data_IF_386973244488
#
_entry.id   IF_386973244488
#
_cell.length_a   1.000
_cell.length_b   1.000
_cell.length_c   1.000
_cell.angle_alpha   90.00
_cell.angle_beta   90.00
_cell.angle_gamma   90.00
#
_symmetry.space_group_name_H-M   'P 1'
#
loop_
_entity.id
_entity.type
_entity.pdbx_description
1 polymer ?
#
# COMPACT_ATOMS: atom_id res chain seq x y z
N UNK A 1 25.90 -22.76 5.01
CA UNK A 1 25.94 -21.61 5.38
C UNK A 1 26.56 -20.49 4.96
N UNK A 2 26.25 -19.61 4.16
CA UNK A 2 26.42 -18.30 3.83
C UNK A 2 25.81 -16.95 2.36
N UNK A 3 24.71 -18.53 1.76
CA UNK A 3 23.88 -17.62 0.77
C UNK A 3 22.07 -17.80 1.25
N UNK A 4 21.65 -17.79 1.76
CA UNK A 4 20.40 -18.07 2.32
C UNK A 4 20.10 -16.14 3.00
N UNK A 5 21.18 -15.92 3.93
CA UNK A 5 20.96 -14.85 4.27
C UNK A 5 20.62 -13.12 3.38
N UNK A 6 20.60 -13.50 2.20
CA UNK A 6 20.88 -12.61 0.93
C UNK A 6 19.40 -11.84 0.45
N UNK A 7 18.13 -12.99 0.68
CA UNK A 7 17.15 -12.80 0.48
C UNK A 7 16.56 -12.00 1.70
N UNK A 8 16.39 -12.05 2.61
CA UNK A 8 16.04 -11.48 3.95
C UNK A 8 16.51 -10.02 4.32
N UNK A 9 17.78 -9.77 3.29
CA UNK A 9 18.25 -8.36 3.88
C UNK A 9 18.00 -7.61 2.43
N UNK A 10 16.95 -7.71 1.60
CA UNK A 10 15.96 -6.54 0.65
C UNK A 10 14.80 -6.55 1.28
N UNK A 11 14.04 -7.23 2.10
CA UNK A 11 12.65 -6.44 2.94
C UNK A 11 13.25 -5.60 4.11
N UNK A 12 14.05 -5.15 4.27
CA UNK A 12 14.61 -4.16 5.27
C UNK A 12 13.82 -2.65 4.72
N UNK A 13 12.83 -2.68 5.50
CA UNK A 13 12.37 -1.20 5.62
C UNK A 13 11.52 -0.15 4.32
N UNK A 14 10.26 -1.22 3.99
CA UNK A 14 9.29 0.05 4.50
C UNK A 14 8.41 -0.53 5.06
N UNK A 15 8.84 -0.36 6.35
CA UNK A 15 7.74 0.41 6.96
C UNK A 15 7.24 1.36 6.78
N UNK A 16 5.73 1.56 5.91
CA UNK A 16 4.65 2.69 5.71
C UNK A 16 4.60 3.18 7.27
N UNK A 17 5.38 3.85 8.22
CA UNK A 17 5.34 4.24 9.23
C UNK A 17 4.29 5.65 8.91
N UNK A 18 2.88 5.59 9.23
CA UNK A 18 1.37 5.85 8.97
C UNK A 18 1.62 7.16 8.30
N UNK A 19 1.77 6.90 7.19
CA UNK A 19 1.48 8.36 6.48
C UNK A 19 0.09 8.74 6.31
N UNK A 20 -0.20 8.68 7.14
CA UNK A 20 -1.04 10.06 7.82
C UNK A 20 -2.69 10.39 6.97
N UNK A 21 -3.14 8.86 7.38
CA UNK A 21 -4.85 9.16 7.61
C UNK A 21 -5.34 10.17 8.59
N UNK A 22 -4.94 11.45 9.28
CA UNK A 22 -5.24 12.46 10.16
C UNK A 22 -4.91 13.41 9.36
N UNK A 23 -5.16 14.05 8.66
CA UNK A 23 -5.16 15.85 8.26
C UNK A 23 -6.30 16.43 8.69
N UNK A 24 -6.84 15.72 10.12
CA UNK A 24 -7.71 16.80 11.11
C UNK A 24 -7.25 16.60 12.95
N UNK A 25 -6.14 16.79 12.74
CA UNK A 25 -6.22 17.85 14.01
C UNK A 25 -5.23 19.00 14.66
N UNK A 26 -5.60 20.06 14.70
CA UNK A 26 -4.72 21.03 15.47
C UNK A 26 -4.05 20.12 17.15
N UNK A 27 -2.48 20.74 17.35
CA UNK A 27 -2.36 20.44 18.28
C UNK A 27 -1.16 21.56 18.62
N UNK A 28 -1.21 22.73 19.50
CA UNK A 28 -0.34 23.54 20.09
C UNK A 28 1.38 23.04 20.63
N UNK A 29 2.13 23.98 20.88
CA UNK A 29 2.61 23.74 21.69
C UNK A 29 4.26 23.05 21.35
N UNK A 30 5.15 23.90 20.66
CA UNK A 30 6.58 24.42 21.32
C UNK A 30 7.51 23.31 22.25
N UNK A 31 8.71 23.14 21.65
CA UNK A 31 9.63 23.78 22.50
C UNK A 31 10.92 24.06 21.29
N UNK A 32 11.59 25.36 21.77
CA UNK A 32 12.68 25.88 20.97
C UNK A 32 13.97 24.72 21.50
N UNK A 33 14.95 24.72 20.10
CA UNK A 33 16.14 25.04 20.08
C UNK A 33 17.21 24.51 19.32
N UNK A 34 17.72 25.65 17.96
CA UNK A 34 18.44 25.39 17.17
C UNK A 34 17.37 25.83 15.49
N UNK A 35 17.78 26.93 15.25
CA UNK A 35 16.86 27.54 13.65
C UNK A 35 17.75 26.61 12.55
N UNK A 36 17.33 25.27 12.40
CA UNK A 36 17.11 25.04 10.96
C UNK A 36 15.83 25.66 10.85
N UNK A 37 15.60 26.19 9.79
CA UNK A 37 14.11 26.41 9.04
C UNK A 37 13.73 25.13 8.74
N UNK A 38 12.55 24.65 9.44
CA UNK A 38 11.76 23.24 9.23
C UNK A 38 11.61 23.50 7.71
N UNK A 39 11.81 22.41 7.22
CA UNK A 39 11.75 22.08 5.85
C UNK A 39 10.43 22.79 5.42
N UNK A 40 10.53 23.37 4.16
CA UNK A 40 9.50 23.98 3.70
C UNK A 40 8.57 22.41 3.64
N UNK A 41 7.09 22.68 4.22
CA UNK A 41 5.81 21.55 4.14
C UNK A 41 5.94 21.14 2.80
N UNK A 42 6.59 19.96 2.53
CA UNK A 42 5.78 19.53 1.04
C UNK A 42 5.07 19.54 0.83
N UNK A 43 4.57 20.51 -0.20
CA UNK A 43 2.71 20.50 -0.50
C UNK A 43 2.75 19.32 -1.40
N UNK A 44 1.96 18.00 -0.59
CA UNK A 44 1.35 17.29 -1.44
C UNK A 44 0.22 17.58 -2.58
N UNK A 45 0.97 17.14 -3.81
CA UNK A 45 0.36 17.87 -4.84
C UNK A 45 -0.03 16.80 -5.88
N UNK A 46 -0.69 17.41 -6.66
CA UNK A 46 -0.93 16.01 -7.72
C UNK A 46 0.20 15.46 -8.66
N UNK A 47 1.08 16.68 -9.05
CA UNK A 47 2.43 15.93 -9.25
C UNK A 47 3.12 15.24 -8.41
N UNK A 48 2.81 15.22 -7.42
CA UNK A 48 3.80 14.13 -5.88
C UNK A 48 3.16 13.01 -5.76
N UNK A 49 2.01 12.92 -6.16
CA UNK A 49 1.40 11.34 -6.33
C UNK A 49 1.53 11.11 -7.26
N UNK A 50 1.65 11.47 -8.52
CA UNK A 50 2.27 10.95 -9.91
C UNK A 50 3.14 10.47 -9.70
N UNK A 51 4.60 11.15 -8.92
CA UNK A 51 5.66 10.24 -8.94
C UNK A 51 5.54 9.45 -7.87
N UNK A 52 4.74 9.03 -7.11
CA UNK A 52 5.01 7.99 -5.70
C UNK A 52 4.27 7.12 -7.37
N UNK A 53 3.22 6.97 -7.64
CA UNK A 53 3.12 6.21 -8.28
C UNK A 53 3.62 5.51 -9.47
N UNK A 54 4.37 6.85 -10.01
CA UNK A 54 5.65 5.44 -11.19
C UNK A 54 6.74 5.00 -10.04
N UNK A 55 6.88 5.84 -8.96
CA UNK A 55 8.09 4.91 -8.33
C UNK A 55 7.76 3.29 -7.79
N UNK A 56 6.06 3.33 -6.92
CA UNK A 56 5.13 2.12 -7.01
C UNK A 56 5.08 1.28 -7.66
N UNK A 57 4.85 1.68 -9.22
CA UNK A 57 4.65 0.63 -10.55
C UNK A 57 5.59 0.20 -10.76
N UNK A 58 6.99 0.42 -10.38
CA UNK A 58 8.30 0.07 -10.61
C UNK A 58 8.88 -0.87 -9.98
N UNK A 59 8.18 -1.17 -8.46
CA UNK A 59 8.03 -2.27 -7.49
C UNK A 59 7.41 -3.47 -7.62
N UNK A 60 5.84 -2.40 -8.42
CA UNK A 60 5.14 -3.80 -9.03
C UNK A 60 5.56 -4.70 -10.08
N UNK A 61 6.57 -4.38 -10.60
CA UNK A 61 7.35 -4.69 -12.08
C UNK A 61 8.30 -5.75 -11.00
N UNK A 62 9.04 -5.17 -10.13
CA UNK A 62 10.28 -6.23 -10.26
C UNK A 62 9.86 -7.06 -9.44
N UNK A 63 8.44 -7.04 -8.17
CA UNK A 63 7.67 -8.40 -8.12
C UNK A 63 7.26 -9.06 -9.56
N UNK A 64 6.91 -8.44 -10.50
CA UNK A 64 6.42 -9.50 -11.62
C UNK A 64 7.41 -10.37 -12.10
N UNK A 65 9.09 -9.59 -12.03
CA UNK A 65 10.07 -10.25 -12.48
C UNK A 65 10.74 -11.09 -11.50
N UNK A 66 10.48 -10.99 -10.22
CA UNK A 66 10.95 -12.04 -9.23
C UNK A 66 9.79 -12.95 -9.41
N UNK A 67 8.76 -13.07 -9.25
CA UNK A 67 7.63 -13.84 -9.80
C UNK A 67 7.77 -14.93 -11.00
N UNK A 68 8.48 -14.32 -11.75
CA UNK A 68 9.30 -15.44 -13.01
C UNK A 68 10.52 -15.85 -12.50
N UNK A 69 11.38 -15.45 -11.89
CA UNK A 69 12.77 -15.87 -11.61
C UNK A 69 12.32 -16.80 -10.93
N UNK A 70 11.21 -16.98 -9.46
CA UNK A 70 11.06 -18.27 -8.95
C UNK A 70 10.44 -19.31 -9.12
N UNK A 71 9.57 -18.70 -10.13
CA UNK A 71 9.12 -19.93 -10.95
C UNK A 71 10.07 -20.55 -12.29
N UNK A 72 10.84 -19.87 -12.93
CA UNK A 72 12.03 -20.53 -13.45
C UNK A 72 13.00 -21.03 -12.95
N UNK A 73 13.09 -20.43 -11.86
CA UNK A 73 14.18 -21.49 -10.61
C UNK A 73 13.56 -22.30 -9.78
N UNK A 74 12.40 -23.25 -10.11
CA UNK A 74 11.61 -24.15 -9.59
C UNK A 74 12.78 -25.21 -8.05
N UNK A 75 13.66 -26.01 -8.99
CA UNK A 75 14.49 -26.66 -8.69
C UNK A 75 15.41 -25.87 -7.44
N UNK A 76 15.56 -24.92 -7.24
CA UNK A 76 16.57 -24.19 -6.42
C UNK A 76 16.02 -24.30 -5.04
N UNK A 77 14.87 -24.69 -5.11
CA UNK A 77 13.92 -24.49 -3.45
C UNK A 77 13.86 -26.39 -2.35
N UNK A 78 14.43 -26.17 -1.43
CA UNK A 78 14.84 -27.62 -0.94
C UNK A 78 13.01 -28.21 -0.75
N UNK A 79 11.79 -27.85 -0.65
CA UNK A 79 10.57 -28.48 -0.61
C UNK A 79 9.30 -27.88 -1.59
N UNK A 80 8.50 -28.12 -1.53
CA UNK A 80 7.17 -27.42 -2.24
C UNK A 80 6.79 -25.86 -1.14
N UNK A 81 6.77 -26.56 0.07
CA UNK A 81 6.58 -25.32 1.45
C UNK A 81 7.07 -24.02 0.65
N UNK A 82 8.97 -24.45 0.74
CA UNK A 82 9.16 -22.87 0.41
C UNK A 82 9.23 -22.29 -0.42
N UNK A 83 9.27 -22.91 -1.92
CA UNK A 83 8.74 -22.38 -3.12
C UNK A 83 7.38 -21.51 -2.94
N UNK A 84 6.22 -22.37 -2.18
CA UNK A 84 4.89 -21.52 -2.20
C UNK A 84 4.96 -20.18 -1.39
N UNK A 85 5.76 -20.54 -0.14
CA UNK A 85 6.12 -19.00 0.36
C UNK A 85 6.75 -17.87 -0.33
N UNK A 86 7.81 -18.61 -0.69
CA UNK A 86 8.23 -17.51 -1.66
C UNK A 86 7.52 -16.60 -2.70
N UNK A 87 7.11 -17.92 -3.34
CA UNK A 87 5.57 -17.02 -3.88
C UNK A 87 4.71 -16.14 -3.56
N UNK A 88 4.34 -17.02 -2.82
CA UNK A 88 3.09 -16.10 -1.93
C UNK A 88 3.10 -14.48 -1.18
N UNK A 89 4.88 -15.20 -0.26
CA UNK A 89 5.83 -13.50 -0.37
C UNK A 89 5.07 -12.36 -1.04
N UNK A 90 6.03 -12.62 -2.37
CA UNK A 90 6.08 -11.79 -3.08
C UNK A 90 4.74 -11.35 -3.67
N UNK A 91 3.92 -12.21 -3.94
CA UNK A 91 2.46 -11.85 -4.48
C UNK A 91 1.63 -11.02 -3.31
N UNK A 92 1.92 -11.30 -1.63
CA UNK A 92 1.15 -10.13 -1.25
C UNK A 92 2.14 -9.21 -0.85
N UNK A 93 3.71 -8.99 -1.02
CA UNK A 93 4.04 -7.42 -1.35
C UNK A 93 3.39 -6.67 -2.87
N UNK A 94 3.24 -7.33 -3.77
CA UNK A 94 2.76 -6.82 -5.19
C UNK A 94 0.98 -6.40 -4.63
N UNK A 95 0.48 -7.11 -4.56
CA UNK A 95 -1.45 -7.00 -3.71
C UNK A 95 -0.85 -5.34 -2.42
N UNK A 96 -0.27 -5.13 -2.21
CA UNK A 96 0.43 -4.28 -1.30
C UNK A 96 0.68 -2.82 -1.68
N UNK A 97 1.79 -2.97 -2.73
CA UNK A 97 1.67 -1.82 -3.46
C UNK A 97 0.90 -1.56 -4.74
N UNK A 98 -0.31 -2.33 -4.98
CA UNK A 98 -1.13 -1.76 -5.85
C UNK A 98 -2.03 -1.16 -4.73
N UNK A 99 -2.34 -1.47 -3.61
CA UNK A 99 -3.58 -0.93 -2.22
C UNK A 99 -2.89 0.27 -2.57
N UNK A 100 -1.55 0.67 -1.99
CA UNK A 100 -0.75 1.95 -2.23
C UNK A 100 -1.10 2.71 -3.31
N UNK A 101 -0.64 2.48 -4.68
CA UNK A 101 -1.20 2.88 -5.92
C UNK A 101 -2.81 3.45 -5.70
N UNK A 102 -3.41 2.42 -5.46
CA UNK A 102 -5.04 3.09 -5.13
C UNK A 102 -5.00 4.76 -3.89
N UNK A 103 -4.08 3.97 -2.98
CA UNK A 103 -3.86 5.81 -1.52
C UNK A 103 -3.89 7.01 -2.37
N UNK A 104 -2.70 6.77 -3.30
CA UNK A 104 -1.92 7.90 -4.55
C UNK A 104 -3.56 8.31 -5.48
N UNK A 105 -4.20 7.76 -5.93
CA UNK A 105 -5.11 7.98 -6.67
C UNK A 105 -5.77 8.59 -6.54
N UNK A 106 -6.67 8.06 -4.59
CA UNK A 106 -7.67 8.51 -4.19
C UNK A 106 -7.04 10.40 -3.41
N UNK A 107 -5.90 10.26 -3.16
CA UNK A 107 -5.13 11.58 -2.89
C UNK A 107 -5.56 12.54 -3.84
N UNK A 108 -5.10 11.98 -5.55
CA UNK A 108 -5.59 13.37 -6.30
C UNK A 108 -6.64 13.57 -6.56
N UNK A 109 -7.79 12.88 -6.11
CA UNK A 109 -8.66 12.94 -6.40
C UNK A 109 -9.52 13.75 -5.25
N UNK A 110 -9.37 13.62 -4.29
CA UNK A 110 -9.18 15.17 -3.38
C UNK A 110 -8.73 16.20 -3.84
N UNK A 111 -7.32 16.44 -4.34
CA UNK A 111 -6.60 17.38 -4.82
C UNK A 111 -7.54 18.15 -5.96
N UNK A 112 -8.54 16.94 -6.30
CA UNK A 112 -9.60 18.07 -7.82
C UNK A 112 -10.63 18.01 -7.28
N UNK A 113 -10.84 17.91 -6.26
CA UNK A 113 -12.61 17.99 -5.85
C UNK A 113 -12.80 19.39 -5.77
N UNK A 114 -13.24 19.97 -6.42
CA UNK A 114 -13.79 21.08 -6.12
C UNK A 114 -15.90 21.12 -5.29
N UNK A 115 -16.03 21.68 -4.17
CA UNK A 115 -17.11 20.95 -3.42
C UNK A 115 -18.11 20.06 -3.67
N UNK A 116 -17.91 19.24 -4.78
CA UNK A 116 -18.62 17.96 -5.14
C UNK A 116 -17.97 17.24 -6.11
N UNK A 117 -17.90 16.13 -6.18
CA UNK A 117 -17.69 14.62 -6.95
C UNK A 117 -18.59 15.23 -7.78
N UNK A 118 -17.35 15.17 -9.20
CA UNK A 118 -18.28 14.94 -10.43
C UNK A 118 -18.88 13.22 -10.38
N UNK A 119 -20.05 12.93 -11.85
CA UNK A 119 -20.26 11.78 -11.68
C UNK A 119 -19.08 10.69 -12.53
N UNK A 120 -18.01 11.50 -13.19
CA UNK A 120 -16.57 10.90 -13.90
C UNK A 120 -16.09 10.38 -12.18
N UNK A 121 -15.16 11.13 -11.44
CA UNK A 121 -14.60 11.08 -10.15
C UNK A 121 -15.36 10.35 -9.12
N UNK A 122 -16.48 10.42 -9.31
CA UNK A 122 -17.59 8.73 -8.06
C UNK A 122 -17.29 7.90 -8.95
N UNK A 123 -17.46 7.99 -10.16
CA UNK A 123 -17.13 6.46 -11.46
C UNK A 123 -15.27 5.94 -10.48
N UNK A 124 -14.74 6.89 -11.07
CA UNK A 124 -13.71 6.50 -10.21
C UNK A 124 -13.13 6.09 -8.82
N UNK A 125 -13.71 6.90 -7.93
CA UNK A 125 -13.87 6.45 -6.43
C UNK A 125 -14.35 5.34 -6.34
N UNK A 126 -15.22 4.28 -6.69
CA UNK A 126 -15.42 3.19 -6.89
C UNK A 126 -14.19 2.13 -7.50
N UNK A 127 -13.87 2.31 -8.40
CA UNK A 127 -12.54 1.99 -9.11
C UNK A 127 -11.64 1.49 -8.51
N UNK A 128 -11.11 2.60 -8.23
CA UNK A 128 -10.27 3.32 -6.84
C UNK A 128 -10.30 2.07 -6.00
N UNK A 129 -11.36 2.07 -4.91
CA UNK A 129 -11.43 1.60 -3.36
C UNK A 129 -11.93 -0.09 -3.77
N UNK A 130 -12.81 -0.26 -4.88
CA UNK A 130 -12.84 -1.78 -5.44
C UNK A 130 -11.62 -2.40 -5.36
N UNK A 131 -10.38 -1.63 -5.92
CA UNK A 131 -9.78 -2.22 -6.12
C UNK A 131 -8.60 -2.69 -5.06
N UNK A 132 -9.12 -1.68 -4.65
CA UNK A 132 -7.99 -1.52 -3.05
C UNK A 132 -8.26 -2.46 -2.16
N UNK A 133 -9.86 -2.60 -1.77
CA UNK A 133 -10.25 -3.77 -1.06
C UNK A 133 -9.62 -4.93 -1.39
N UNK A 134 -10.12 -5.14 -2.77
CA UNK A 134 -9.55 -6.48 -3.00
C UNK A 134 -7.85 -6.97 -3.21
N UNK A 135 -6.92 -6.00 -3.43
CA UNK A 135 -5.88 -5.99 -3.39
C UNK A 135 -5.62 -6.31 -1.84
N UNK A 136 -5.81 -5.67 -0.74
CA UNK A 136 -5.84 -5.83 0.79
C UNK A 136 -6.40 -7.05 1.13
N UNK A 137 -7.24 -7.55 0.74
CA UNK A 137 -7.71 -8.82 1.24
C UNK A 137 -7.18 -9.80 0.39
N UNK A 138 -6.56 -9.81 -0.65
CA UNK A 138 -5.48 -10.71 -1.23
C UNK A 138 -4.32 -10.85 -0.62
N UNK A 139 -3.65 -9.43 0.01
CA UNK A 139 -2.81 -9.65 0.87
C UNK A 139 -2.82 -10.17 2.15
N UNK A 140 -3.93 -10.02 2.17
CA UNK A 140 -4.20 -10.52 4.16
C UNK A 140 -4.15 -12.01 3.84
N UNK A 141 -5.08 -12.51 3.26
CA UNK A 141 -5.02 -14.31 2.42
C UNK A 141 -3.76 -15.09 2.58
N UNK A 142 -3.03 -14.10 2.27
CA UNK A 142 -1.05 -14.58 2.33
C UNK A 142 -0.62 -14.30 3.14
N UNK A 143 -0.77 -13.68 3.90
CA UNK A 143 0.15 -13.37 4.99
C UNK A 143 -0.29 -13.91 5.86
N UNK A 144 -1.83 -14.49 6.26
CA UNK A 144 -2.45 -14.84 7.37
C UNK A 144 -1.58 -16.70 7.30
N UNK A 145 -1.53 -17.29 5.75
CA UNK A 145 -0.89 -18.46 5.62
C UNK A 145 0.45 -18.85 6.87
N UNK A 146 1.25 -17.64 7.30
CA UNK A 146 2.77 -17.70 7.57
C UNK A 146 2.40 -17.09 8.90
N UNK A 147 1.58 -17.35 9.90
CA UNK A 147 1.90 -16.34 11.29
C UNK A 147 2.88 -16.47 11.99
N UNK A 148 3.92 -16.96 11.81
CA UNK A 148 5.65 -17.03 12.05
C UNK A 148 6.19 -15.97 11.34
N UNK A 149 6.31 -15.18 10.30
CA UNK A 149 6.83 -14.40 9.74
C UNK A 149 5.65 -12.91 9.56
N UNK A 150 4.28 -13.08 10.12
CA UNK A 150 3.34 -11.75 10.27
C UNK A 150 3.30 -11.87 11.11
N UNK A 151 3.10 -10.77 12.47
CA UNK A 151 2.51 -10.50 13.48
C UNK A 151 1.08 -10.06 13.60
N UNK A 152 0.32 -10.56 14.79
CA UNK A 152 -1.39 -9.96 14.54
C UNK A 152 -1.35 -8.83 14.38
N UNK A 153 -0.40 -7.87 14.80
CA UNK A 153 -0.56 -6.45 14.77
C UNK A 153 -0.66 -5.89 13.65
N UNK A 154 0.44 -6.99 13.09
CA UNK A 154 0.51 -6.67 11.19
C UNK A 154 -0.59 -6.87 10.49
N UNK A 155 -1.39 -8.03 10.50
CA UNK A 155 -2.39 -8.61 10.11
C UNK A 155 -3.74 -7.12 10.48
N UNK A 156 -3.59 -7.15 11.73
CA UNK A 156 -4.91 -6.19 12.33
C UNK A 156 -4.96 -4.87 11.83
N UNK A 157 -3.43 -4.04 11.22
CA UNK A 157 -3.94 -2.88 10.29
C UNK A 157 -4.32 -3.10 8.92
N UNK A 158 -3.80 -4.26 8.55
CA UNK A 158 -4.65 -4.47 7.09
C UNK A 158 -5.84 -4.85 6.94
N UNK A 159 -6.40 -5.33 8.16
CA UNK A 159 -8.01 -5.50 8.71
C UNK A 159 -8.50 -4.26 8.64
N UNK A 160 -8.26 -3.37 9.35
CA UNK A 160 -8.51 -1.99 9.24
C UNK A 160 -8.37 -1.20 8.42
N UNK A 161 -7.62 -1.44 7.96
CA UNK A 161 -7.37 -0.84 6.18
C UNK A 161 -9.09 -1.29 5.13
N UNK A 162 -8.56 -2.61 5.18
CA UNK A 162 -9.82 -3.00 4.61
C UNK A 162 -11.09 -2.54 4.72
N UNK A 163 -11.64 -2.37 6.30
CA UNK A 163 -12.64 -1.66 6.79
C UNK A 163 -12.46 -0.36 6.35
N UNK A 164 -12.22 0.55 6.83
CA UNK A 164 -11.78 1.68 6.11
C UNK A 164 -12.00 2.07 4.62
N UNK A 165 -11.35 1.05 3.25
CA UNK A 165 -11.58 1.44 2.15
C UNK A 165 -13.10 0.71 1.88
N UNK A 166 -13.76 -0.23 2.66
CA UNK A 166 -15.15 -0.67 2.56
C UNK A 166 -15.89 0.59 2.53
N UNK A 167 -15.62 0.79 4.01
CA UNK A 167 -16.46 2.70 3.87
C UNK A 167 -16.73 3.31 3.44
N UNK A 168 -15.22 3.59 2.35
CA UNK A 168 -14.88 5.02 1.68
C UNK A 168 -15.82 4.38 0.61
N UNK A 169 -15.98 3.06 -0.08
CA UNK A 169 -16.67 2.20 -1.12
C UNK A 169 -18.32 2.72 -0.87
N UNK A 170 -18.43 2.39 0.52
CA UNK A 170 -20.07 2.85 0.38
C UNK A 170 -20.49 3.86 0.04
N UNK A 171 -19.25 5.07 0.54
CA UNK A 171 -19.82 6.68 0.13
C UNK A 171 -20.24 6.61 -1.25
N UNK A 172 -18.81 6.45 -2.18
CA UNK A 172 -19.03 6.29 -3.38
C UNK A 172 -19.84 6.09 -4.25
N UNK A 173 -20.73 4.67 -3.22
CA UNK A 173 -21.62 3.88 -4.35
C UNK A 173 -23.27 4.18 -3.84
N UNK A 174 -23.14 5.23 -2.55
CA UNK A 174 -24.33 6.48 -2.31
C UNK A 174 -24.22 7.39 -3.35
N UNK A 175 -23.18 8.31 -3.39
CA UNK A 175 -22.76 8.84 -4.47
C UNK A 175 -23.26 8.72 -5.72
N UNK A 176 -23.77 7.73 -6.05
CA UNK A 176 -23.72 7.32 -7.66
C UNK A 176 -25.06 6.84 -7.55
N UNK A 177 -25.98 7.09 -6.40
CA UNK A 177 -27.24 6.98 -6.82
C UNK A 177 -28.31 8.33 -6.52
N UNK A 178 -27.70 9.45 -6.09
CA UNK A 178 -28.17 10.54 -5.87
C UNK A 178 -27.80 11.85 -7.05
#
# INVERSE_FOLDING_TARGET
MKKILSLAAQALVVSSAGLTTVACSNSLNSAEDGKSKPPDPIVQNIKYYQVLIKETENYILDCDEMLVEIKDNRDGYDDEVDYQSALDEVKAQRFAYQAEICDYQYQILLLEFNEKFTAEQVLEGIVIFSTRVSSLEQELKLKEKYPDYYTEKELEIIRNDIQVAKLILEIFLALKED
#
